data_IF_923480795857
#
_entry.id   IF_923480795857
#
_cell.length_a   1.000
_cell.length_b   1.000
_cell.length_c   1.000
_cell.angle_alpha   90.00
_cell.angle_beta   90.00
_cell.angle_gamma   90.00
#
_symmetry.space_group_name_H-M   'P 1'
#
loop_
_entity.id
_entity.type
_entity.pdbx_description
1 polymer ?
#
# COMPACT_ATOMS: atom_id res chain seq x y z
N UNK A 1 20.71 13.22 -19.32
CA UNK A 1 20.42 13.33 -18.19
C UNK A 1 18.77 12.57 -18.22
N UNK A 2 18.59 11.47 -17.68
CA UNK A 2 17.54 10.70 -17.29
C UNK A 2 16.28 11.68 -16.75
N UNK A 3 15.41 11.87 -17.19
CA UNK A 3 14.60 12.14 -15.85
C UNK A 3 14.16 11.66 -14.45
N UNK A 4 14.24 12.24 -13.33
CA UNK A 4 14.30 11.11 -12.40
C UNK A 4 13.03 11.74 -11.61
N UNK A 5 12.10 10.87 -10.89
CA UNK A 5 10.53 10.72 -10.36
C UNK A 5 11.32 11.87 -9.76
N UNK A 6 10.41 13.15 -9.12
CA UNK A 6 10.48 13.92 -7.83
C UNK A 6 10.29 13.01 -6.70
N UNK A 7 8.65 11.76 -6.95
CA UNK A 7 8.39 11.34 -5.52
C UNK A 7 8.96 10.01 -5.15
N UNK A 8 10.27 9.75 -6.01
CA UNK A 8 11.19 8.65 -5.73
C UNK A 8 11.47 9.06 -4.32
N UNK A 9 12.04 9.81 -3.83
CA UNK A 9 12.94 10.71 -2.82
C UNK A 9 11.56 10.56 -1.45
N UNK A 10 10.52 11.22 -2.06
CA UNK A 10 9.34 11.11 -1.13
C UNK A 10 8.73 9.89 -0.45
N UNK A 11 8.72 9.04 -1.18
CA UNK A 11 7.99 7.67 -0.50
C UNK A 11 8.36 7.07 1.03
N UNK A 12 9.59 7.51 1.24
CA UNK A 12 10.74 7.09 2.61
C UNK A 12 10.31 8.04 2.96
N UNK A 13 9.93 9.13 2.80
CA UNK A 13 9.57 10.50 4.28
C UNK A 13 8.39 10.11 4.92
N UNK A 14 7.50 9.24 4.54
CA UNK A 14 6.55 9.01 5.44
C UNK A 14 5.86 7.22 5.44
N UNK A 15 7.27 6.88 6.42
CA UNK A 15 6.80 5.32 6.20
C UNK A 15 5.99 5.01 7.20
N UNK A 16 4.85 5.31 8.46
CA UNK A 16 4.02 4.72 8.81
C UNK A 16 3.01 4.26 7.72
N UNK A 17 2.68 5.28 6.59
CA UNK A 17 1.83 5.08 5.26
C UNK A 17 2.19 4.43 4.01
N UNK A 18 3.42 4.61 4.07
CA UNK A 18 4.46 4.02 2.34
C UNK A 18 5.15 2.96 3.02
N UNK A 19 5.26 1.85 2.45
CA UNK A 19 6.06 0.80 2.54
C UNK A 19 6.68 1.03 1.01
N UNK A 20 8.16 1.70 0.66
CA UNK A 20 8.66 1.30 -0.41
C UNK A 20 9.03 0.20 -0.64
N UNK A 21 9.01 -0.77 -2.57
CA UNK A 21 10.13 -1.48 -2.80
C UNK A 21 11.21 -0.74 -3.49
N UNK A 22 12.19 -1.53 -2.92
CA UNK A 22 13.64 -0.99 -3.25
C UNK A 22 14.36 -2.16 -4.15
N UNK A 23 14.91 -1.78 -4.76
CA UNK A 23 15.90 -2.81 -5.67
C UNK A 23 15.02 -4.76 -5.42
N UNK A 24 14.09 -4.46 -6.29
CA UNK A 24 13.12 -5.69 -5.59
C UNK A 24 12.85 -6.41 -4.32
N UNK A 25 13.29 -5.70 -2.98
CA UNK A 25 12.61 -6.31 -1.75
C UNK A 25 12.31 -5.21 -0.96
N UNK A 26 11.71 -5.68 -0.27
CA UNK A 26 11.21 -4.79 1.23
C UNK A 26 12.50 -4.68 2.34
N UNK A 27 12.43 -3.43 3.08
CA UNK A 27 13.29 -3.48 4.01
C UNK A 27 12.70 -4.53 5.51
N UNK A 28 13.77 -5.84 6.18
CA UNK A 28 13.18 -6.40 6.42
C UNK A 28 12.52 -5.64 7.75
N UNK A 29 12.73 -4.57 8.17
CA UNK A 29 13.19 -3.73 9.76
C UNK A 29 11.44 -3.08 9.41
N UNK A 30 11.22 -2.70 8.09
CA UNK A 30 9.92 -1.74 7.82
C UNK A 30 8.78 -3.04 7.86
N UNK A 31 9.06 -4.01 6.56
CA UNK A 31 8.12 -5.01 7.10
C UNK A 31 7.57 -5.97 8.10
N UNK A 32 8.59 -5.36 9.20
CA UNK A 32 8.21 -6.05 10.61
C UNK A 32 7.34 -5.52 11.32
N UNK A 33 7.67 -4.38 11.35
CA UNK A 33 6.94 -2.91 12.00
C UNK A 33 5.35 -3.21 11.41
N UNK A 34 5.44 -3.57 10.51
CA UNK A 34 4.21 -3.12 9.49
C UNK A 34 3.15 -4.39 9.78
N UNK A 35 3.83 -5.91 10.47
CA UNK A 35 3.41 -7.11 10.26
C UNK A 35 2.67 -6.70 12.05
N UNK A 36 3.57 -6.02 12.92
CA UNK A 36 2.73 -5.83 14.28
C UNK A 36 2.20 -4.68 14.20
N UNK A 37 2.07 -3.94 13.12
CA UNK A 37 0.74 -2.60 12.90
C UNK A 37 -0.16 -3.59 12.60
N UNK A 38 -0.37 -4.26 11.81
CA UNK A 38 -1.53 -5.10 11.28
C UNK A 38 -2.31 -5.97 12.16
N UNK A 39 -1.17 -6.57 13.14
CA UNK A 39 -1.41 -7.06 14.30
C UNK A 39 -2.13 -6.76 15.55
N UNK A 40 -2.72 -5.87 15.39
CA UNK A 40 -2.94 -4.76 16.17
C UNK A 40 -4.79 -4.91 15.98
N UNK A 41 -4.85 -4.93 14.75
CA UNK A 41 -6.49 -5.18 14.21
C UNK A 41 -6.95 -6.32 14.33
N UNK A 42 -8.20 -6.36 14.05
CA UNK A 42 -9.02 -7.54 14.16
C UNK A 42 -9.31 -7.97 12.92
N UNK A 43 -8.88 -7.41 11.83
CA UNK A 43 -8.83 -8.18 10.40
C UNK A 43 -8.00 -7.50 9.51
N UNK A 44 -7.50 -7.64 8.19
CA UNK A 44 -6.61 -7.62 7.04
C UNK A 44 -7.30 -7.58 6.04
N UNK A 45 -7.61 -6.44 5.32
CA UNK A 45 -8.01 -6.04 3.93
C UNK A 45 -7.30 -5.63 2.66
N UNK A 46 -7.19 -6.13 1.83
CA UNK A 46 -5.73 -5.67 0.39
C UNK A 46 -6.55 -4.81 -0.50
N UNK A 47 -6.20 -3.89 -0.95
CA UNK A 47 -6.56 -3.40 -2.33
C UNK A 47 -5.11 -3.47 -3.43
N UNK A 48 -5.46 -4.34 -4.41
CA UNK A 48 -4.57 -4.31 -5.27
C UNK A 48 -4.89 -3.81 -6.91
N UNK A 49 -3.54 -2.25 -7.08
CA UNK A 49 -3.96 -1.39 -7.74
C UNK A 49 -4.63 -0.31 -7.19
N UNK A 50 -4.14 0.03 -6.10
CA UNK A 50 -5.02 1.05 -5.21
C UNK A 50 -5.10 2.48 -6.19
N UNK A 51 -4.42 2.67 -7.16
CA UNK A 51 -4.99 3.76 -8.25
C UNK A 51 -4.22 5.12 -6.90
N UNK A 52 -5.29 6.36 -7.45
CA UNK A 52 -5.22 7.36 -6.07
C UNK A 52 -5.93 7.15 -4.60
N UNK A 53 -5.77 6.05 -4.33
CA UNK A 53 -6.61 5.13 -2.94
C UNK A 53 -7.62 5.97 -2.44
N UNK A 54 -8.54 6.36 -3.28
CA UNK A 54 -9.87 6.75 -2.61
C UNK A 54 -10.61 5.76 -1.63
N UNK A 55 -10.95 4.80 -2.65
CA UNK A 55 -11.19 3.32 -2.62
C UNK A 55 -10.62 2.77 -0.69
N UNK A 56 -9.53 2.55 -1.08
CA UNK A 56 -8.29 2.72 0.34
C UNK A 56 -8.68 3.39 1.42
N UNK A 57 -8.47 4.53 1.48
CA UNK A 57 -8.98 5.64 2.35
C UNK A 57 -10.35 5.54 3.04
N UNK A 58 -11.37 5.66 2.02
CA UNK A 58 -12.69 5.67 2.11
C UNK A 58 -12.91 4.45 2.94
N UNK A 59 -12.63 3.02 2.36
CA UNK A 59 -12.68 1.65 3.59
C UNK A 59 -12.22 2.21 4.27
N UNK A 60 -10.84 2.21 5.22
CA UNK A 60 -9.88 2.65 5.93
C UNK A 60 -10.38 3.80 6.89
N UNK A 61 -11.97 4.53 6.84
CA UNK A 61 -12.65 5.65 7.50
C UNK A 61 -13.34 4.81 7.92
N UNK A 62 -14.37 4.14 6.93
CA UNK A 62 -15.54 3.56 7.60
C UNK A 62 -15.14 2.37 8.73
N UNK A 63 -14.01 1.46 8.32
CA UNK A 63 -14.01 0.28 9.35
C UNK A 63 -12.45 0.59 10.19
N UNK A 64 -12.40 1.59 10.90
CA UNK A 64 -11.21 1.90 12.10
C UNK A 64 -10.43 -0.02 12.63
N UNK A 65 -11.59 -0.66 13.26
CA UNK A 65 -11.14 -1.95 13.42
C UNK A 65 -10.32 -2.96 12.61
N UNK A 66 -10.38 -2.69 11.30
CA UNK A 66 -9.57 -3.40 9.91
C UNK A 66 -8.53 -2.09 9.53
N UNK A 67 -7.34 -3.11 9.39
CA UNK A 67 -6.26 -2.58 8.87
C UNK A 67 -6.20 -2.73 6.80
N UNK A 68 -5.98 -1.54 6.70
CA UNK A 68 -6.26 -1.23 4.85
C UNK A 68 -4.92 -1.59 4.33
N UNK A 69 -4.42 -2.84 3.69
CA UNK A 69 -3.20 -2.47 2.82
C UNK A 69 -3.58 -2.23 1.53
N UNK A 70 -2.82 -1.25 0.74
CA UNK A 70 -3.02 -1.13 -0.87
C UNK A 70 -1.93 -1.25 -1.54
N UNK A 71 -1.92 -1.46 -2.75
CA UNK A 71 -0.79 -1.95 -3.27
C UNK A 71 -0.96 -0.70 -5.17
N UNK A 72 0.72 -0.33 -5.29
CA UNK A 72 0.23 0.85 -6.02
C UNK A 72 1.81 0.85 -6.89
N UNK A 73 2.35 1.05 -8.36
CA UNK A 73 3.28 1.12 -8.78
C UNK A 73 3.76 2.50 -8.94
N UNK A 74 2.87 3.34 -9.02
CA UNK A 74 3.43 4.85 -9.34
C UNK A 74 3.54 5.66 -8.03
N UNK A 75 4.85 5.97 -8.20
CA UNK A 75 5.21 6.99 -6.72
C UNK A 75 4.25 7.75 -6.67
N UNK A 76 4.11 8.87 -7.47
CA UNK A 76 3.24 10.28 -6.92
C UNK A 76 1.96 9.47 -6.60
N UNK A 77 1.23 8.61 -6.76
CA UNK A 77 -0.10 8.42 -6.32
C UNK A 77 -0.03 7.32 -4.75
N UNK A 78 0.91 6.84 -4.92
CA UNK A 78 1.35 6.29 -3.34
C UNK A 78 1.86 7.78 -2.57
N UNK A 79 3.00 8.06 -2.91
CA UNK A 79 2.37 9.54 -1.77
C UNK A 79 1.69 10.49 -1.86
N UNK A 80 0.86 10.84 -2.70
CA UNK A 80 -0.47 11.70 -2.95
C UNK A 80 -1.39 10.92 -1.67
N UNK A 81 -1.75 9.51 -1.48
CA UNK A 81 -2.79 8.94 -0.82
C UNK A 81 -1.94 8.65 0.16
N UNK A 82 -0.84 8.80 0.81
CA UNK A 82 -0.42 9.06 2.14
C UNK A 82 0.00 10.14 2.84
N UNK A 83 -0.54 11.14 2.04
CA UNK A 83 -0.68 12.85 2.26
C UNK A 83 -1.93 12.86 2.52
N UNK A 84 -2.72 12.26 1.90
CA UNK A 84 -4.39 12.23 2.63
C UNK A 84 -4.81 11.96 3.74
N UNK A 85 -4.25 9.97 3.93
CA UNK A 85 -4.24 9.35 4.67
C UNK A 85 -3.47 10.30 6.11
N UNK A 86 -2.43 10.76 5.91
CA UNK A 86 -2.10 11.62 7.35
C UNK A 86 -2.65 12.76 7.59
N UNK A 87 -3.59 13.40 7.06
CA UNK A 87 -4.24 14.72 7.01
C UNK A 87 -5.34 14.30 7.45
N UNK A 88 -5.96 13.11 7.60
CA UNK A 88 -7.29 12.17 7.84
C UNK A 88 -6.77 12.06 9.44
N UNK A 89 -5.14 11.95 9.67
CA UNK A 89 -4.76 10.69 10.67
C UNK A 89 -5.33 9.14 10.69
N UNK A 90 -5.66 8.77 10.09
CA UNK A 90 -5.95 7.46 9.76
C UNK A 90 -4.10 6.48 10.29
N UNK A 91 -4.81 5.60 11.28
CA UNK A 91 -3.88 4.54 11.59
C UNK A 91 -4.11 3.24 11.12
N UNK A 92 -4.68 3.17 10.55
CA UNK A 92 -5.04 1.63 9.97
C UNK A 92 -5.15 1.68 8.19
N UNK A 93 -4.30 2.38 7.86
CA UNK A 93 -3.91 2.50 6.21
C UNK A 93 -2.27 2.07 5.98
N UNK A 94 -1.75 1.72 5.60
CA UNK A 94 -0.60 1.86 4.53
C UNK A 94 -0.77 1.51 3.09
N UNK A 95 -0.11 2.13 2.29
CA UNK A 95 0.27 1.62 0.81
C UNK A 95 1.54 1.32 0.65
N UNK A 96 1.32 0.17 -0.14
CA UNK A 96 2.67 -0.54 -0.40
C UNK A 96 2.76 0.30 -1.74
N UNK A 97 4.27 1.37 -1.91
CA UNK A 97 4.88 1.28 -3.38
C UNK A 97 5.33 0.11 -4.00
N UNK A 98 4.76 -0.70 -4.78
CA UNK A 98 5.91 -2.12 -5.09
C UNK A 98 4.66 -3.27 -6.15
N UNK A 99 5.04 -3.87 -6.34
CA UNK A 99 4.49 -4.98 -7.11
C UNK A 99 3.63 -5.81 -6.07
N UNK A 100 2.35 -5.93 -6.27
CA UNK A 100 1.48 -7.53 -5.43
C UNK A 100 2.05 -8.33 -5.63
N UNK A 101 2.75 -9.12 -6.32
CA UNK A 101 3.55 -10.29 -6.30
C UNK A 101 4.37 -10.29 -5.36
N UNK A 102 4.64 -9.60 -5.00
CA UNK A 102 5.70 -9.64 -3.22
C UNK A 102 5.02 -9.20 -2.21
N UNK A 103 3.65 -9.09 -2.44
CA UNK A 103 2.94 -9.63 -0.94
C UNK A 103 3.07 -10.66 0.10
N UNK A 104 3.45 -12.00 -0.62
CA UNK A 104 4.11 -13.24 0.32
C UNK A 104 5.72 -12.67 1.37
N UNK A 105 6.02 -11.64 0.95
CA UNK A 105 7.15 -11.25 1.62
C UNK A 105 6.50 -10.15 2.96
N UNK A 106 6.02 -9.84 2.47
CA UNK A 106 4.92 -9.00 3.31
C UNK A 106 4.26 -9.39 4.36
N UNK A 107 3.42 -10.60 3.96
CA UNK A 107 2.38 -11.26 4.53
C UNK A 107 3.01 -11.89 5.76
N UNK A 108 4.07 -12.76 5.72
CA UNK A 108 4.70 -14.09 6.31
C UNK A 108 3.11 -14.28 6.61
N UNK A 109 3.23 -15.10 8.07
CA UNK A 109 1.53 -16.05 8.73
C UNK A 109 0.75 -14.85 8.78
N UNK A 110 0.41 -13.48 8.37
CA UNK A 110 -0.68 -13.26 8.10
C UNK A 110 -1.46 -13.56 6.97
N UNK A 111 -3.12 -13.58 7.59
CA UNK A 111 -4.12 -13.84 6.34
C UNK A 111 -4.69 -12.83 6.42
N UNK A 112 -5.10 -11.95 4.84
CA UNK A 112 -6.25 -11.20 4.65
C UNK A 112 -7.46 -11.47 4.71
N UNK A 113 -8.54 -11.61 5.59
CA UNK A 113 -9.82 -11.25 5.53
C UNK A 113 -10.22 -10.99 4.13
N UNK A 114 -10.01 -10.19 3.28
CA UNK A 114 -10.88 -9.62 2.00
C UNK A 114 -9.85 -9.13 1.22
N UNK A 115 -10.18 -8.85 0.05
CA UNK A 115 -9.37 -8.68 -1.31
C UNK A 115 -9.88 -7.41 -1.82
N UNK A 116 -9.62 -5.71 -2.53
CA UNK A 116 -10.41 -5.43 -3.61
C UNK A 116 -9.14 -5.48 -4.99
N UNK A 117 -9.99 -5.76 -5.74
CA UNK A 117 -9.21 -5.34 -7.08
C UNK A 117 -10.37 -4.61 -8.23
N UNK A 118 -9.78 -3.17 -8.17
CA UNK A 118 -11.01 -2.48 -9.03
C UNK A 118 -10.68 -1.72 -10.01
N UNK A 119 -11.08 -2.57 -11.27
CA UNK A 119 -10.79 -1.95 -12.61
C UNK A 119 -9.33 -2.32 -12.75
N UNK A 120 -9.08 -3.87 -13.01
CA UNK A 120 -7.84 -4.01 -13.35
C UNK A 120 -7.42 -3.64 -14.93
N UNK A 121 -6.73 -3.71 -15.46
CA UNK A 121 -6.02 -3.57 -16.66
C UNK A 121 -6.84 -4.89 -17.28
N UNK A 122 -7.94 -4.46 -18.11
CA UNK A 122 -8.49 -5.33 -18.72
C UNK A 122 -7.60 -6.83 -19.97
N UNK A 123 -6.07 -6.41 -19.93
CA UNK A 123 -5.48 -6.87 -20.74
C UNK A 123 -5.64 -7.54 -21.63
N UNK A 124 -5.89 -6.48 -22.81
CA UNK A 124 -6.48 -7.28 -24.72
C UNK A 124 -6.03 -8.34 -24.86
N UNK A 125 -6.63 -8.64 -26.00
CA UNK A 125 -6.01 -10.30 -26.69
C UNK A 125 -5.00 -9.35 -27.47
N UNK A 126 -3.12 -10.29 -27.60
CA UNK A 126 -2.05 -10.26 -28.11
C UNK A 126 -2.88 -10.78 -29.56
N UNK A 127 -2.75 -9.25 -30.26
CA UNK A 127 -3.24 -9.73 -32.02
C UNK A 127 -1.77 -10.21 -32.61
#
# INVERSE_FOLDING_TARGET
MKWRNPYMDLVSTKPTYILPQEDDRFDPLAVKSLQERIGAFSSLILEIGSGSGGHLISRAEQNPDAFHLGFELRYKRVFRTAEKSEKLGLQNLTIVRGDARLLPEILGELQATGCYINFPDPWGKKG
#
